data_IF_263196797034
#
_entry.id   IF_263196797034
#
_cell.length_a   1.000
_cell.length_b   1.000
_cell.length_c   1.000
_cell.angle_alpha   90.00
_cell.angle_beta   90.00
_cell.angle_gamma   90.00
#
_symmetry.space_group_name_H-M   'P 1'
#
loop_
_entity.id
_entity.type
_entity.pdbx_description
1 polymer ?
#
# COMPACT_ATOMS: atom_id res chain seq x y z
N UNK A 1 -48.14 35.88 -21.46
CA UNK A 1 -47.68 34.62 -21.04
C UNK A 1 -46.53 34.53 -21.52
N UNK A 2 -45.50 34.66 -20.52
CA UNK A 2 -44.31 34.00 -20.74
C UNK A 2 -43.74 32.62 -20.14
N UNK A 3 -43.62 31.71 -21.08
CA UNK A 3 -42.96 30.43 -21.15
C UNK A 3 -41.46 30.49 -20.41
N UNK A 4 -41.36 30.23 -19.38
CA UNK A 4 -39.85 30.23 -18.75
C UNK A 4 -39.63 28.49 -18.99
N UNK A 5 -38.92 28.22 -19.66
CA UNK A 5 -37.62 26.89 -20.14
C UNK A 5 -36.77 26.71 -19.01
N UNK A 6 -37.18 26.15 -18.35
CA UNK A 6 -35.88 25.90 -17.09
C UNK A 6 -35.08 24.70 -17.69
N UNK A 7 -33.62 24.83 -17.86
CA UNK A 7 -32.98 24.15 -18.78
C UNK A 7 -32.40 23.70 -17.74
N UNK A 8 -32.71 22.30 -17.59
CA UNK A 8 -32.14 21.12 -16.67
C UNK A 8 -30.84 20.82 -16.75
N UNK A 9 -29.55 21.28 -16.57
CA UNK A 9 -27.97 21.29 -17.24
C UNK A 9 -27.91 19.92 -16.02
N UNK A 10 -28.20 18.51 -16.81
CA UNK A 10 -27.57 17.49 -16.26
C UNK A 10 -25.96 17.28 -16.47
N UNK A 11 -25.17 17.70 -15.01
CA UNK A 11 -23.61 17.53 -14.79
C UNK A 11 -23.91 16.06 -14.45
N UNK A 12 -22.78 15.17 -15.57
CA UNK A 12 -22.76 14.12 -15.49
C UNK A 12 -21.32 13.90 -14.34
N UNK A 13 -21.60 13.73 -13.38
CA UNK A 13 -20.96 12.56 -12.48
C UNK A 13 -20.00 11.52 -13.19
N UNK A 14 -19.01 12.18 -13.47
CA UNK A 14 -17.70 11.18 -14.09
C UNK A 14 -17.25 10.74 -12.68
N UNK A 15 -17.56 9.43 -12.00
CA UNK A 15 -17.19 8.44 -11.43
C UNK A 15 -15.78 7.92 -12.22
N UNK A 16 -14.64 8.79 -11.42
CA UNK A 16 -13.42 8.44 -11.51
C UNK A 16 -12.76 7.17 -10.83
N UNK A 17 -13.00 6.04 -11.16
CA UNK A 17 -13.12 4.55 -10.94
C UNK A 17 -11.69 4.86 -11.55
N UNK A 18 -10.52 4.11 -10.83
CA UNK A 18 -9.05 3.40 -10.89
C UNK A 18 -9.13 2.74 -12.52
N UNK A 19 -8.19 2.54 -13.19
CA UNK A 19 -8.29 1.53 -14.13
C UNK A 19 -8.16 0.12 -13.90
N UNK A 20 -8.62 -0.80 -14.24
CA UNK A 20 -8.21 -1.93 -14.21
C UNK A 20 -7.65 -2.88 -14.71
N UNK A 21 -6.50 -4.11 -14.76
CA UNK A 21 -5.50 -5.02 -15.45
C UNK A 21 -6.85 -5.19 -16.67
N UNK A 22 -5.60 -5.00 -17.92
CA UNK A 22 -5.94 -5.63 -19.21
C UNK A 22 -4.90 -5.60 -20.16
N UNK A 23 -5.07 -6.93 -20.63
CA UNK A 23 -3.39 -7.32 -21.28
C UNK A 23 -2.47 -7.13 -20.59
N UNK A 24 -2.05 -8.03 -19.61
CA UNK A 24 -1.25 -8.05 -18.81
C UNK A 24 -0.21 -8.55 -18.79
N UNK A 25 1.30 -7.95 -18.76
CA UNK A 25 2.66 -8.69 -19.49
C UNK A 25 3.11 -8.88 -18.20
N UNK A 26 4.16 -9.86 -18.60
CA UNK A 26 4.70 -11.15 -17.23
C UNK A 26 6.24 -10.47 -16.96
N UNK A 27 6.48 -9.62 -15.44
CA UNK A 27 8.22 -9.21 -15.58
C UNK A 27 8.44 -10.59 -14.52
N UNK A 28 9.67 -11.02 -14.25
CA UNK A 28 10.21 -11.66 -13.38
C UNK A 28 11.15 -11.44 -12.39
N UNK A 29 10.98 -10.06 -12.11
CA UNK A 29 11.53 -9.36 -11.21
C UNK A 29 10.48 -9.06 -10.42
N UNK A 30 11.02 -9.03 -9.02
CA UNK A 30 10.04 -8.43 -7.57
C UNK A 30 10.09 -6.81 -7.77
N UNK A 31 8.77 -6.37 -7.49
CA UNK A 31 8.15 -5.26 -7.72
C UNK A 31 9.19 -4.41 -6.63
N UNK A 32 9.69 -3.13 -7.26
CA UNK A 32 10.41 -2.42 -6.55
C UNK A 32 9.63 -1.54 -5.55
N UNK A 33 9.41 -1.73 -4.74
CA UNK A 33 8.39 -1.40 -3.38
C UNK A 33 9.17 -0.82 -2.57
N UNK A 34 9.01 0.35 -1.63
CA UNK A 34 9.39 1.09 -0.72
C UNK A 34 7.90 1.34 0.46
N UNK A 35 8.56 0.85 2.21
CA UNK A 35 9.41 -0.23 2.29
C UNK A 35 9.44 -1.12 1.58
N UNK A 36 10.30 -1.95 1.87
CA UNK A 36 10.27 -3.34 1.53
C UNK A 36 9.81 -4.17 1.95
N UNK A 37 8.24 -4.87 1.85
CA UNK A 37 8.00 -6.21 2.13
C UNK A 37 7.70 -6.88 1.96
N UNK A 38 8.75 -7.21 1.17
CA UNK A 38 8.39 -8.74 0.06
C UNK A 38 9.13 -9.75 0.69
N UNK A 39 8.31 -10.74 0.66
CA UNK A 39 8.85 -11.97 1.30
C UNK A 39 9.08 -12.04 3.11
N UNK A 40 8.03 -11.41 4.14
CA UNK A 40 8.08 -10.47 5.15
C UNK A 40 7.49 -11.55 5.91
N UNK A 41 7.78 -11.90 7.56
CA UNK A 41 6.73 -12.17 8.24
C UNK A 41 6.16 -11.41 9.20
N UNK A 42 5.19 -11.27 9.67
CA UNK A 42 4.24 -10.28 10.28
C UNK A 42 3.49 -10.79 11.51
N UNK A 43 2.75 -10.24 12.17
CA UNK A 43 2.21 -10.49 13.03
C UNK A 43 0.50 -10.18 12.78
N UNK A 44 -0.17 -11.06 13.34
CA UNK A 44 -1.48 -10.67 12.62
C UNK A 44 -2.09 -9.38 13.32
N UNK A 45 -1.83 -8.63 14.59
CA UNK A 45 -2.28 -7.42 14.61
C UNK A 45 -1.22 -6.39 14.05
N UNK A 46 -0.64 -6.48 13.31
CA UNK A 46 0.07 -5.42 12.78
C UNK A 46 -0.53 -4.49 11.66
N UNK A 47 0.23 -3.03 11.68
CA UNK A 47 -0.53 -1.89 10.95
C UNK A 47 -0.61 -2.30 9.50
N UNK A 48 -1.32 -2.01 8.72
CA UNK A 48 -1.57 -1.81 7.03
C UNK A 48 -0.19 -1.86 6.68
N UNK A 49 0.57 -2.69 5.84
CA UNK A 49 2.05 -2.34 5.40
C UNK A 49 1.69 -1.83 4.19
N UNK A 50 1.23 -0.34 4.23
CA UNK A 50 1.24 0.40 3.27
C UNK A 50 2.70 0.77 2.32
N UNK A 51 2.77 0.97 0.78
CA UNK A 51 4.09 1.06 0.18
C UNK A 51 3.53 1.94 -0.68
N UNK A 52 4.75 2.10 -1.37
CA UNK A 52 4.81 3.04 -2.82
C UNK A 52 5.69 2.19 -3.81
N UNK A 53 5.65 2.03 -4.52
CA UNK A 53 6.12 1.20 -5.76
C UNK A 53 6.77 2.37 -6.55
N UNK A 54 8.00 1.93 -6.54
CA UNK A 54 9.44 3.13 -7.26
C UNK A 54 9.48 2.93 -8.92
N UNK A 55 8.65 2.94 -9.58
CA UNK A 55 8.19 3.08 -10.67
C UNK A 55 7.94 4.21 -11.19
N UNK A 56 8.00 4.73 -12.02
CA UNK A 56 6.68 5.87 -13.19
C UNK A 56 5.26 4.92 -13.18
N UNK A 57 4.35 5.02 -12.78
CA UNK A 57 3.12 3.99 -13.11
C UNK A 57 2.14 5.32 -13.15
N UNK A 58 1.55 5.24 -14.13
CA UNK A 58 -0.45 5.86 -14.16
C UNK A 58 -1.28 5.14 -12.81
N UNK A 59 -1.25 4.07 -12.62
CA UNK A 59 -1.90 3.32 -11.81
C UNK A 59 -1.45 1.94 -11.38
N UNK A 60 -1.25 1.73 -10.20
CA UNK A 60 -1.25 -0.06 -9.68
C UNK A 60 -2.52 -0.75 -9.38
N UNK A 61 -2.28 -2.35 -9.22
CA UNK A 61 -3.58 -2.83 -8.63
C UNK A 61 -2.69 -3.64 -7.86
N UNK A 62 -3.14 -4.06 -6.62
CA UNK A 62 -2.57 -4.68 -5.25
C UNK A 62 -3.36 -5.91 -4.78
N UNK A 63 -2.96 -7.27 -5.60
CA UNK A 63 -3.68 -8.28 -4.77
C UNK A 63 -2.76 -8.67 -3.61
N UNK A 64 -3.84 -8.96 -2.42
CA UNK A 64 -3.24 -9.62 -1.16
C UNK A 64 -4.02 -10.76 -1.18
N UNK A 65 -4.01 -12.62 -1.02
CA UNK A 65 -5.12 -13.02 -0.93
C UNK A 65 -6.51 -12.39 -1.54
N UNK A 66 -7.29 -12.35 -1.08
CA UNK A 66 -8.97 -11.72 -1.76
C UNK A 66 -9.22 -10.42 -1.40
N UNK A 67 -7.77 -9.36 -1.12
CA UNK A 67 -8.01 -8.45 -1.24
C UNK A 67 -7.54 -8.20 -1.83
N UNK A 68 -8.00 -7.36 -2.92
CA UNK A 68 -7.73 -6.02 -4.24
C UNK A 68 -7.35 -4.54 -4.03
N UNK A 69 -6.56 -4.12 -4.49
CA UNK A 69 -6.81 -2.28 -4.25
C UNK A 69 -6.45 -1.67 -5.62
N UNK A 70 -6.80 -1.31 -6.02
CA UNK A 70 -6.52 -0.35 -7.09
C UNK A 70 -6.49 1.14 -7.17
N UNK A 71 -5.57 1.51 -7.36
CA UNK A 71 -4.98 2.89 -7.17
C UNK A 71 -4.92 3.92 -8.05
N UNK A 72 -4.53 5.28 -8.80
CA UNK A 72 -3.78 6.02 -9.54
C UNK A 72 -2.76 6.42 -8.50
N UNK A 73 -1.59 6.46 -9.83
CA UNK A 73 0.04 6.51 -9.43
C UNK A 73 0.10 5.23 -8.64
N UNK A 74 1.25 5.24 -7.38
CA UNK A 74 1.91 4.72 -7.48
C UNK A 74 2.46 3.89 -5.79
N UNK A 75 1.48 4.34 -4.99
CA UNK A 75 0.95 4.46 -3.67
C UNK A 75 -0.30 3.43 -3.14
N UNK A 76 0.59 2.50 -2.61
CA UNK A 76 -1.17 1.37 -2.14
C UNK A 76 -1.16 1.48 -0.51
N UNK A 77 -2.73 2.39 0.04
CA UNK A 77 -2.78 2.82 0.72
C UNK A 77 -4.05 1.52 1.33
N UNK A 78 -4.29 0.73 1.95
CA UNK A 78 -5.03 -0.24 2.60
C UNK A 78 -5.78 0.49 3.54
N UNK A 79 -7.38 0.19 3.80
CA UNK A 79 -8.38 0.20 4.62
C UNK A 79 -7.85 -0.24 5.22
N UNK A 80 -8.07 0.40 6.48
CA UNK A 80 -7.84 -0.46 7.98
C UNK A 80 -8.79 -1.55 8.22
N UNK A 81 -9.72 -1.78 8.16
CA UNK A 81 -11.08 -2.49 8.12
C UNK A 81 -11.00 -3.77 7.47
N UNK A 82 -10.47 -3.01 6.12
CA UNK A 82 -10.08 -4.43 5.28
C UNK A 82 -8.92 -4.96 5.53
N UNK A 83 -7.99 -4.32 5.68
CA UNK A 83 -6.65 -5.31 5.94
C UNK A 83 -6.64 -6.11 7.46
N UNK A 84 -7.30 -5.45 8.20
CA UNK A 84 -7.42 -5.99 9.92
C UNK A 84 -8.31 -7.27 9.52
N UNK A 85 -9.38 -7.57 8.58
CA UNK A 85 -10.35 -8.78 7.88
C UNK A 85 -9.12 -9.38 7.09
N UNK A 86 -8.19 -9.75 6.73
CA UNK A 86 -7.65 -9.68 5.98
C UNK A 86 -6.20 -10.83 6.93
N UNK A 87 -6.04 -9.78 7.58
CA UNK A 87 -5.09 -10.38 8.52
C UNK A 87 -5.38 -11.58 9.93
N UNK A 88 -6.89 -11.30 10.24
CA UNK A 88 -7.31 -12.08 10.94
C UNK A 88 -7.79 -13.85 10.15
N UNK A 89 -8.21 -13.50 8.81
CA UNK A 89 -8.50 -14.60 7.97
C UNK A 89 -6.85 -15.53 7.27
N UNK A 90 -5.99 -14.68 7.60
CA UNK A 90 -5.03 -15.26 7.62
C UNK A 90 -3.80 -15.69 8.45
N UNK A 91 -4.30 -15.81 9.41
CA UNK A 91 -3.67 -16.08 10.78
C UNK A 91 -2.99 -17.63 10.58
N UNK A 92 -1.34 -17.49 11.05
CA UNK A 92 -0.63 -18.61 10.47
C UNK A 92 -0.70 -19.28 9.49
N UNK A 93 -0.80 -18.37 8.22
CA UNK A 93 -0.95 -18.76 7.09
C UNK A 93 0.35 -17.64 5.85
N UNK A 94 0.04 -18.07 4.81
CA UNK A 94 1.44 -17.19 3.75
C UNK A 94 -0.22 -16.54 3.16
N UNK A 95 -0.43 -14.97 2.81
CA UNK A 95 -0.48 -14.31 2.24
C UNK A 95 -0.09 -14.35 0.34
N UNK A 96 -0.10 -14.42 -0.64
CA UNK A 96 0.87 -14.35 -1.99
C UNK A 96 -0.37 -13.26 -2.46
N UNK A 97 1.30 -11.77 -2.47
CA UNK A 97 0.70 -10.80 -3.06
C UNK A 97 1.48 -10.91 -4.10
N UNK A 98 0.71 -10.05 -5.18
CA UNK A 98 1.08 -9.42 -6.36
C UNK A 98 0.76 -8.18 -6.99
N UNK A 99 1.87 -7.58 -7.13
CA UNK A 99 1.87 -5.90 -7.98
C UNK A 99 1.94 -5.52 -9.34
N UNK A 100 0.55 -5.34 -9.62
CA UNK A 100 0.76 -5.04 -11.31
C UNK A 100 0.89 -3.29 -11.36
N UNK A 101 1.26 -2.96 -11.99
CA UNK A 101 1.73 -1.88 -12.36
C UNK A 101 1.20 -0.94 -13.65
N UNK A 102 0.56 -0.03 -14.52
CA UNK A 102 0.59 0.99 -15.53
C UNK A 102 1.57 1.66 -16.09
N UNK A 103 2.41 0.86 -16.75
CA UNK A 103 3.97 1.53 -17.63
C UNK A 103 3.55 1.84 -18.42
N UNK A 104 3.61 3.29 -18.79
CA UNK A 104 3.75 4.03 -20.51
C UNK A 104 2.33 3.04 -21.16
N UNK A 105 1.78 3.05 -20.15
CA UNK A 105 -0.12 2.37 -21.18
C UNK A 105 -0.16 0.91 -21.37
N UNK A 106 0.52 0.06 -20.82
CA UNK A 106 1.06 -0.99 -20.49
C UNK A 106 0.96 -1.51 -19.46
N UNK A 107 -0.05 -2.71 -18.90
CA UNK A 107 0.18 -3.00 -17.59
C UNK A 107 1.12 -4.42 -17.52
N UNK A 108 2.13 -4.06 -16.68
CA UNK A 108 2.42 -5.08 -16.12
C UNK A 108 2.75 -5.77 -14.92
N UNK A 109 2.67 -7.25 -14.84
CA UNK A 109 2.59 -7.95 -13.37
C UNK A 109 4.33 -7.90 -12.77
N UNK A 110 4.47 -7.44 -12.19
CA UNK A 110 5.60 -8.32 -10.99
C UNK A 110 5.53 -9.96 -10.94
N UNK A 111 6.54 -10.43 -11.10
CA UNK A 111 6.68 -11.91 -10.05
C UNK A 111 6.02 -11.72 -8.48
N UNK A 112 5.26 -12.35 -7.68
CA UNK A 112 4.75 -12.62 -6.78
C UNK A 112 5.86 -12.80 -6.09
N UNK A 113 5.25 -12.22 -4.37
CA UNK A 113 6.14 -12.49 -3.16
C UNK A 113 4.89 -12.68 -2.35
N UNK A 114 5.23 -13.13 -1.03
CA UNK A 114 4.34 -13.93 0.24
C UNK A 114 4.32 -12.51 1.30
N UNK A 115 3.69 -12.72 2.21
CA UNK A 115 3.49 -12.46 3.88
C UNK A 115 2.78 -13.51 4.47
N UNK A 116 3.96 -13.72 5.37
CA UNK A 116 3.66 -15.11 6.32
C UNK A 116 3.26 -14.04 7.56
N UNK A 117 1.86 -14.47 7.44
CA UNK A 117 1.41 -14.26 8.82
C UNK A 117 1.49 -14.80 9.86
N UNK A 118 1.81 -14.60 11.21
CA UNK A 118 1.94 -15.53 12.87
C UNK A 118 0.71 -14.56 13.20
N UNK A 119 0.71 -16.00 13.88
CA UNK A 119 -0.26 -15.71 15.64
C UNK A 119 -0.02 -14.90 16.32
N UNK A 120 1.01 -14.58 16.82
CA UNK A 120 1.81 -13.99 18.01
C UNK A 120 1.56 -12.20 17.96
N UNK A 121 0.54 -12.02 19.04
CA UNK A 121 0.56 -10.47 18.83
C UNK A 121 1.99 -9.73 18.85
N UNK A 122 1.53 -8.41 18.73
CA UNK A 122 2.65 -7.37 19.49
C UNK A 122 2.07 -6.82 20.08
N UNK A 123 3.01 -6.41 21.04
CA UNK A 123 2.71 -5.51 22.45
C UNK A 123 2.15 -3.83 22.11
N UNK A 124 0.82 -3.51 22.02
CA UNK A 124 -0.27 -2.02 21.61
C UNK A 124 1.03 -1.42 22.57
N UNK A 125 2.20 -1.40 23.32
CA UNK A 125 2.66 -0.36 23.94
C UNK A 125 4.21 -0.92 23.46
N UNK A 126 4.63 0.43 23.09
CA UNK A 126 5.80 0.47 22.90
C UNK A 126 6.67 1.40 23.48
N UNK A 127 7.22 0.55 24.79
CA UNK A 127 8.50 1.34 25.38
C UNK A 127 9.70 1.79 24.95
N UNK A 128 9.77 3.03 24.43
CA UNK A 128 10.99 3.60 24.00
C UNK A 128 11.73 4.72 25.06
N UNK A 129 13.12 4.44 25.10
CA UNK A 129 13.75 5.56 25.41
C UNK A 129 14.66 6.29 24.22
N UNK A 130 14.12 7.65 24.42
CA UNK A 130 14.14 8.75 23.61
C UNK A 130 16.61 9.08 23.96
N UNK A 131 16.81 9.07 23.31
CA UNK A 131 18.21 8.81 23.45
C UNK A 131 18.60 10.13 22.73
N UNK A 132 19.05 11.04 23.21
CA UNK A 132 19.12 12.82 23.02
C UNK A 132 20.58 12.30 21.94
N UNK A 133 20.64 12.12 20.63
CA UNK A 133 21.88 12.24 20.06
C UNK A 133 22.66 13.47 20.87
N UNK A 134 23.50 13.07 21.58
CA UNK A 134 24.49 14.02 21.94
C UNK A 134 25.87 14.68 20.96
N UNK A 135 25.32 15.44 20.42
CA UNK A 135 26.54 16.45 19.85
C UNK A 135 26.84 17.80 20.58
N UNK A 136 25.98 17.39 21.54
CA UNK A 136 26.10 19.09 22.63
C UNK A 136 27.04 18.23 23.79
N UNK A 137 27.07 17.25 23.83
CA UNK A 137 28.03 16.89 25.00
C UNK A 137 29.46 16.73 24.75
N UNK A 138 29.67 16.67 23.28
CA UNK A 138 31.43 16.75 22.99
C UNK A 138 31.69 18.08 23.32
N UNK A 139 30.58 19.42 23.57
CA UNK A 139 31.01 20.37 23.13
C UNK A 139 31.34 20.85 24.74
N UNK A 140 30.64 20.20 25.31
CA UNK A 140 30.87 20.21 27.14
C UNK A 140 32.06 19.63 27.48
N UNK A 141 32.44 18.87 27.14
CA UNK A 141 33.20 17.84 27.54
C UNK A 141 35.15 18.47 27.32
N UNK A 142 34.99 19.31 26.33
CA UNK A 142 36.02 20.57 26.34
C UNK A 142 36.68 21.30 26.96
N UNK A 143 35.71 21.51 27.76
CA UNK A 143 35.77 23.19 28.45
C UNK A 143 36.11 22.46 30.54
N UNK A 144 36.27 21.52 30.41
CA UNK A 144 36.92 20.92 31.86
C UNK A 144 38.12 21.16 32.03
#
# INVERSE_FOLDING_TARGET
MRRLFYIFTFLPFYLSCAPTPENVQQNSELPPIYPDYCDVTVPENIAPLNFLLRANCEAIEVRAGELTLNTRGNEAVFDIDDWKMLMQQSADKEIEVTVTALIDGTWTQYKSFKWQVVSDKVDPYLTYRLIETDYEIWNHVQNL
#
